data_IF_600410431312
#
_entry.id   IF_600410431312
#
_cell.length_a   1.000
_cell.length_b   1.000
_cell.length_c   1.000
_cell.angle_alpha   90.00
_cell.angle_beta   90.00
_cell.angle_gamma   90.00
#
_symmetry.space_group_name_H-M   'P 1'
#
loop_
_entity.id
_entity.type
_entity.pdbx_description
1 polymer ?
#
# COMPACT_ATOMS: atom_id res chain seq x y z
N UNK A 1 -49.24 -52.53 -43.37
CA UNK A 1 -49.85 -51.45 -43.19
C UNK A 1 -50.16 -51.17 -41.73
N UNK A 2 -49.64 -50.07 -41.58
CA UNK A 2 -50.54 -49.42 -40.73
C UNK A 2 -50.71 -47.30 -41.29
N UNK A 3 -51.74 -46.64 -40.91
CA UNK A 3 -52.41 -45.81 -41.55
C UNK A 3 -52.12 -44.65 -41.09
N UNK A 4 -52.28 -43.16 -41.77
CA UNK A 4 -52.15 -42.38 -41.16
C UNK A 4 -52.49 -41.44 -39.95
N UNK A 5 -52.34 -39.97 -40.21
CA UNK A 5 -51.98 -38.94 -40.53
C UNK A 5 -51.54 -37.65 -39.89
N UNK A 6 -50.91 -36.85 -40.34
CA UNK A 6 -50.44 -35.61 -39.41
C UNK A 6 -51.67 -34.46 -39.17
N UNK A 7 -51.49 -33.01 -38.85
CA UNK A 7 -50.43 -32.44 -39.09
C UNK A 7 -50.23 -31.45 -37.48
N UNK A 8 -48.84 -30.65 -38.39
CA UNK A 8 -48.07 -29.16 -37.42
C UNK A 8 -48.69 -28.28 -38.14
N UNK A 9 -48.82 -27.55 -36.65
CA UNK A 9 -48.10 -25.68 -37.23
C UNK A 9 -48.22 -25.00 -35.55
N UNK A 10 -47.41 -24.05 -35.43
CA UNK A 10 -47.18 -22.82 -36.29
C UNK A 10 -45.87 -22.27 -35.44
N UNK A 11 -44.79 -21.73 -35.99
CA UNK A 11 -43.51 -20.98 -35.71
C UNK A 11 -44.10 -19.34 -35.34
N UNK A 12 -43.14 -18.62 -34.46
CA UNK A 12 -42.97 -17.20 -35.24
C UNK A 12 -41.97 -17.12 -36.03
N UNK A 13 -41.51 -16.27 -37.15
CA UNK A 13 -40.63 -15.18 -37.45
C UNK A 13 -40.02 -14.40 -36.78
N UNK A 14 -38.65 -14.28 -36.89
CA UNK A 14 -38.27 -12.99 -36.53
C UNK A 14 -37.03 -12.31 -38.18
N UNK A 15 -37.26 -11.13 -38.20
CA UNK A 15 -37.13 -10.52 -39.47
C UNK A 15 -35.44 -9.84 -39.14
N UNK A 16 -35.16 -10.20 -40.26
CA UNK A 16 -33.42 -9.99 -40.67
C UNK A 16 -33.52 -8.73 -41.24
N UNK A 17 -32.82 -8.06 -40.75
CA UNK A 17 -31.97 -6.29 -41.67
C UNK A 17 -30.72 -6.18 -41.39
N UNK A 18 -30.59 -6.25 -42.79
CA UNK A 18 -29.37 -5.93 -43.34
C UNK A 18 -28.98 -4.42 -43.41
N UNK A 19 -27.72 -3.95 -42.96
CA UNK A 19 -27.36 -2.34 -43.35
C UNK A 19 -26.04 -2.41 -43.52
N UNK A 20 -25.08 -2.19 -44.36
CA UNK A 20 -23.41 -2.48 -45.11
C UNK A 20 -23.09 -1.11 -44.20
N UNK A 21 -21.88 -1.04 -43.98
CA UNK A 21 -20.56 -0.18 -43.85
C UNK A 21 -20.54 1.29 -44.49
N UNK A 22 -20.01 1.61 -43.39
CA UNK A 22 -18.96 3.15 -43.77
C UNK A 22 -18.02 2.92 -42.52
N UNK A 23 -16.50 2.81 -43.31
CA UNK A 23 -15.22 3.12 -42.73
C UNK A 23 -15.21 4.09 -42.65
N UNK A 24 -13.85 4.51 -41.95
CA UNK A 24 -12.37 4.64 -42.31
C UNK A 24 -11.43 5.03 -41.24
N UNK A 25 -10.85 4.33 -42.29
CA UNK A 25 -9.10 4.08 -41.34
C UNK A 25 -8.55 5.39 -40.84
N UNK A 26 -7.65 4.97 -39.94
CA UNK A 26 -6.51 5.53 -40.06
C UNK A 26 -5.64 5.45 -38.84
N UNK A 27 -4.47 4.71 -38.62
CA UNK A 27 -3.24 4.86 -37.93
C UNK A 27 -2.00 5.55 -38.52
N UNK A 28 -1.42 6.27 -38.35
CA UNK A 28 -0.20 5.55 -37.51
C UNK A 28 0.91 6.70 -36.25
N UNK A 29 1.18 5.20 -35.58
CA UNK A 29 2.65 5.07 -35.44
C UNK A 29 3.54 6.04 -34.35
N UNK A 30 3.90 5.24 -33.34
CA UNK A 30 5.23 5.22 -32.87
C UNK A 30 6.21 6.38 -33.07
N UNK A 31 6.21 7.57 -31.73
CA UNK A 31 7.58 7.55 -31.52
C UNK A 31 7.99 8.05 -29.78
N UNK A 32 8.91 7.77 -29.33
CA UNK A 32 9.92 7.43 -28.79
C UNK A 32 10.09 9.19 -27.95
N UNK A 33 10.41 8.99 -26.87
CA UNK A 33 11.15 9.89 -25.97
C UNK A 33 12.22 9.65 -24.97
N UNK A 34 13.54 9.47 -25.50
CA UNK A 34 14.29 9.28 -24.83
C UNK A 34 15.15 10.58 -24.32
N UNK A 35 15.14 10.85 -23.10
CA UNK A 35 16.40 11.95 -22.67
C UNK A 35 17.07 11.53 -21.62
N UNK A 36 18.48 11.32 -22.69
CA UNK A 36 19.89 11.17 -21.99
C UNK A 36 20.34 12.91 -22.01
N UNK A 37 20.74 13.05 -20.49
CA UNK A 37 21.68 14.56 -20.92
C UNK A 37 22.98 13.61 -19.99
N UNK A 38 24.15 13.50 -20.33
CA UNK A 38 25.74 13.37 -19.60
C UNK A 38 25.59 15.27 -19.13
N UNK A 39 26.32 15.10 -17.98
CA UNK A 39 27.76 15.60 -18.32
C UNK A 39 28.49 16.39 -16.75
N UNK A 40 29.65 15.55 -16.13
CA UNK A 40 30.84 16.39 -15.61
C UNK A 40 30.54 16.66 -14.30
N UNK A 41 31.54 15.85 -13.45
CA UNK A 41 33.27 16.51 -12.85
C UNK A 41 32.70 17.14 -11.97
N UNK A 42 33.51 17.57 -10.56
CA UNK A 42 34.56 17.04 -9.70
C UNK A 42 34.46 17.63 -8.54
N UNK A 43 34.69 16.83 -7.07
CA UNK A 43 34.71 17.18 -5.66
C UNK A 43 35.60 17.67 -5.18
N UNK A 44 35.24 18.77 -3.80
CA UNK A 44 36.35 19.49 -3.33
C UNK A 44 36.17 18.99 -1.55
N UNK A 45 37.11 18.82 -1.26
CA UNK A 45 37.20 18.06 -0.20
C UNK A 45 37.71 19.53 1.19
N UNK A 46 37.41 18.66 2.06
CA UNK A 46 38.12 19.31 3.62
C UNK A 46 38.03 20.85 3.65
N UNK A 47 37.77 21.40 5.29
CA UNK A 47 38.53 21.31 6.18
C UNK A 47 38.03 21.54 7.43
N UNK A 48 39.38 20.88 8.23
CA UNK A 48 38.92 20.41 10.06
C UNK A 48 40.05 21.87 10.58
N UNK A 49 39.21 22.46 11.53
CA UNK A 49 40.31 22.97 12.31
C UNK A 49 39.42 23.18 13.52
N UNK A 50 39.64 22.63 14.58
CA UNK A 50 40.85 22.35 15.69
C UNK A 50 40.51 23.54 16.84
N UNK A 51 41.04 22.90 18.25
CA UNK A 51 41.27 23.81 19.37
C UNK A 51 40.07 23.38 20.40
N UNK A 52 40.36 22.58 21.52
CA UNK A 52 41.07 22.85 22.71
C UNK A 52 40.46 23.81 23.88
N UNK A 53 39.68 22.99 24.69
CA UNK A 53 39.90 23.23 26.12
C UNK A 53 39.83 24.19 26.88
N UNK A 54 39.15 24.17 28.25
CA UNK A 54 39.74 24.75 29.28
C UNK A 54 38.03 24.54 29.82
N UNK A 55 38.20 23.71 31.29
CA UNK A 55 38.81 24.02 32.36
C UNK A 55 37.94 24.89 33.44
N UNK A 56 37.65 24.12 34.50
CA UNK A 56 36.51 25.41 35.65
C UNK A 56 35.45 24.83 36.22
N UNK A 57 36.33 23.84 37.57
CA UNK A 57 35.29 23.28 38.90
C UNK A 57 34.65 24.51 39.54
N UNK A 58 33.91 23.88 40.17
CA UNK A 58 33.41 24.43 41.05
C UNK A 58 32.07 24.52 41.93
N UNK A 59 31.89 23.50 43.10
CA UNK A 59 31.11 23.06 43.97
C UNK A 59 30.20 24.42 44.69
N UNK A 60 28.81 24.51 44.93
CA UNK A 60 28.37 24.26 46.06
C UNK A 60 26.89 24.12 46.40
N UNK A 61 25.81 23.47 46.47
CA UNK A 61 24.34 23.38 47.46
C UNK A 61 23.86 24.34 47.37
N UNK A 62 22.32 24.57 47.57
CA UNK A 62 21.53 24.85 49.06
C UNK A 62 20.25 24.77 47.81
N UNK A 63 18.85 24.43 48.52
CA UNK A 63 17.46 25.04 48.78
C UNK A 63 16.78 24.87 47.64
N UNK A 64 15.34 23.87 47.89
CA UNK A 64 14.40 24.41 46.96
C UNK A 64 13.70 26.05 47.17
N UNK A 65 13.72 26.54 46.15
CA UNK A 65 12.64 27.27 45.85
C UNK A 65 11.37 27.35 44.78
N UNK A 66 10.21 27.23 44.68
CA UNK A 66 9.00 27.02 43.85
C UNK A 66 9.28 28.30 43.04
N UNK A 67 8.73 27.83 41.49
CA UNK A 67 8.47 28.63 40.95
C UNK A 67 9.37 29.19 39.65
N UNK A 68 9.51 28.53 38.60
CA UNK A 68 8.91 29.81 37.17
C UNK A 68 10.02 28.80 36.17
N UNK A 69 8.40 28.64 35.28
CA UNK A 69 9.20 27.96 34.17
C UNK A 69 9.29 29.02 33.37
N UNK A 70 10.30 29.15 32.74
CA UNK A 70 11.12 30.37 31.88
C UNK A 70 10.77 29.39 30.59
N UNK A 71 9.61 29.47 29.96
CA UNK A 71 9.86 28.44 28.29
C UNK A 71 8.80 29.16 27.24
N UNK A 72 7.37 29.07 28.15
CA UNK A 72 6.27 28.89 27.68
C UNK A 72 5.78 30.91 27.31
N UNK A 73 5.81 31.34 26.37
CA UNK A 73 5.31 32.76 25.70
C UNK A 73 6.46 33.06 24.66
N UNK A 74 6.61 32.21 23.63
CA UNK A 74 7.46 32.78 22.55
C UNK A 74 6.18 32.99 21.39
N UNK A 75 5.84 34.62 21.44
CA UNK A 75 5.44 35.21 20.58
C UNK A 75 5.78 35.43 18.96
N UNK A 76 4.42 35.10 17.80
CA UNK A 76 5.04 35.26 16.63
C UNK A 76 6.29 36.31 15.87
N UNK A 77 6.13 37.47 16.18
CA UNK A 77 7.51 38.32 16.32
C UNK A 77 8.76 37.98 16.79
N UNK A 78 8.83 37.43 17.95
CA UNK A 78 10.13 36.50 18.11
C UNK A 78 10.29 35.69 17.38
N UNK A 79 9.51 35.03 17.40
CA UNK A 79 9.82 33.45 16.46
C UNK A 79 10.11 34.12 14.89
N UNK A 80 9.40 34.89 14.45
CA UNK A 80 10.01 35.68 12.74
C UNK A 80 11.59 36.04 13.46
N UNK A 81 11.75 36.27 14.27
CA UNK A 81 13.06 37.35 14.69
C UNK A 81 14.28 36.01 14.89
N UNK A 82 13.58 34.78 15.12
CA UNK A 82 14.41 33.73 15.46
C UNK A 82 15.17 33.10 14.20
N UNK A 83 13.78 33.37 13.55
CA UNK A 83 14.44 32.85 11.96
C UNK A 83 15.20 33.49 11.02
N UNK A 84 15.46 35.19 11.16
CA UNK A 84 15.98 36.24 10.38
C UNK A 84 14.89 36.64 9.26
N UNK A 85 13.62 35.99 9.51
CA UNK A 85 12.36 37.18 9.15
C UNK A 85 11.36 38.09 9.64
N UNK A 86 12.20 38.32 10.49
CA UNK A 86 11.66 39.69 10.73
C UNK A 86 10.46 40.75 9.72
N UNK A 87 11.07 41.05 8.61
CA UNK A 87 9.99 41.59 7.53
C UNK A 87 9.28 40.89 7.11
N UNK A 88 8.39 39.53 7.66
CA UNK A 88 7.63 39.47 6.80
C UNK A 88 6.44 39.36 8.22
N UNK A 89 6.70 39.89 9.55
CA UNK A 89 6.36 40.68 10.34
C UNK A 89 4.38 41.30 10.15
N UNK A 90 4.90 42.10 8.95
CA UNK A 90 3.36 42.70 8.66
C UNK A 90 2.44 42.29 8.23
N UNK A 91 3.10 41.38 7.61
CA UNK A 91 2.09 40.35 6.93
C UNK A 91 1.26 39.34 7.83
N UNK A 92 2.10 38.86 9.03
CA UNK A 92 1.49 38.16 10.10
C UNK A 92 0.76 38.62 10.76
N UNK A 93 0.64 40.22 11.13
CA UNK A 93 -0.13 41.00 11.69
C UNK A 93 -1.47 41.48 10.92
N UNK A 94 -1.58 41.86 10.03
CA UNK A 94 -1.93 42.03 9.20
C UNK A 94 -3.56 40.66 8.78
N UNK A 95 -3.06 39.88 8.62
CA UNK A 95 -3.56 38.55 8.07
C UNK A 95 -4.08 37.63 9.95
N UNK A 96 -3.53 38.28 10.97
CA UNK A 96 -3.78 37.52 12.23
C UNK A 96 -3.64 36.32 12.74
N UNK A 97 -2.38 36.08 12.03
CA UNK A 97 -1.88 35.03 12.09
C UNK A 97 -1.01 34.77 13.59
N UNK A 98 -1.04 34.00 14.40
CA UNK A 98 -0.67 33.72 15.53
C UNK A 98 0.00 32.28 15.20
N UNK A 99 0.83 32.40 16.60
CA UNK A 99 1.66 30.83 15.79
C UNK A 99 1.19 29.33 15.87
N UNK A 100 -0.11 29.49 16.81
CA UNK A 100 -0.91 28.09 16.52
C UNK A 100 -1.52 28.09 15.62
N UNK A 101 -1.92 28.90 14.60
CA UNK A 101 -2.27 29.12 12.82
C UNK A 101 -1.53 28.76 11.89
N UNK A 102 0.22 29.50 12.63
CA UNK A 102 0.52 29.31 11.45
C UNK A 102 1.34 27.69 11.64
N UNK A 103 0.83 27.25 12.37
CA UNK A 103 1.42 25.44 12.77
C UNK A 103 0.48 24.47 11.87
N UNK A 104 -0.73 25.10 11.46
CA UNK A 104 -1.54 24.49 10.72
C UNK A 104 -1.43 24.50 9.05
N UNK A 105 -0.85 25.85 8.54
CA UNK A 105 -0.08 26.51 7.51
C UNK A 105 0.57 25.42 6.69
N UNK A 106 0.34 25.01 5.35
CA UNK A 106 1.40 24.61 4.35
C UNK A 106 1.66 25.66 3.58
N UNK A 107 2.43 25.29 2.51
CA UNK A 107 3.48 25.79 1.26
C UNK A 107 2.12 26.66 0.69
N UNK A 108 1.23 26.07 0.54
CA UNK A 108 -0.31 26.97 -0.39
C UNK A 108 -0.80 27.74 0.14
N UNK A 109 -1.21 27.80 1.39
CA UNK A 109 -2.02 28.95 2.80
C UNK A 109 -0.34 29.96 2.71
N UNK A 110 0.69 29.51 2.82
CA UNK A 110 1.89 31.20 3.11
C UNK A 110 1.80 31.30 1.80
N UNK A 111 1.56 31.04 0.57
CA UNK A 111 1.68 31.47 -0.82
C UNK A 111 0.31 32.50 -0.87
N UNK A 112 -1.03 32.18 -0.30
CA UNK A 112 -1.97 33.17 -0.46
C UNK A 112 -1.93 33.95 0.27
N UNK A 113 -1.42 34.22 1.26
CA UNK A 113 -0.98 36.16 2.18
C UNK A 113 0.17 36.20 2.15
N UNK A 114 0.36 36.31 0.56
CA UNK A 114 1.80 36.69 0.06
C UNK A 114 3.16 36.10 0.01
N UNK A 115 3.45 34.96 0.60
CA UNK A 115 4.85 34.68 1.15
C UNK A 115 5.54 33.77 0.24
N UNK A 116 5.59 34.77 -1.23
CA UNK A 116 5.73 33.80 -2.29
C UNK A 116 7.34 32.82 -2.73
N UNK A 117 8.18 33.42 -2.21
CA UNK A 117 9.42 33.00 -1.84
C UNK A 117 9.70 31.60 -0.97
N UNK A 118 10.20 30.36 -1.65
CA UNK A 118 9.99 29.16 -1.13
C UNK A 118 10.32 29.04 0.20
N UNK A 119 11.90 29.54 0.17
CA UNK A 119 12.76 29.38 0.99
C UNK A 119 12.12 30.12 2.80
N UNK A 120 11.66 31.15 2.46
CA UNK A 120 10.86 31.41 3.84
C UNK A 120 9.87 30.75 4.18
N UNK A 121 8.85 30.45 3.16
CA UNK A 121 8.00 29.14 3.50
C UNK A 121 8.47 28.14 4.29
N UNK A 122 9.80 27.47 3.73
CA UNK A 122 10.30 26.36 4.24
C UNK A 122 10.50 26.82 5.54
N UNK A 123 11.36 28.04 5.70
CA UNK A 123 12.08 27.75 6.65
C UNK A 123 10.60 28.17 8.04
N UNK A 124 9.56 28.93 7.86
CA UNK A 124 8.58 28.96 8.32
C UNK A 124 8.05 28.14 9.30
N UNK A 125 7.69 26.82 7.78
CA UNK A 125 7.25 25.29 8.60
C UNK A 125 8.45 24.31 9.34
N UNK A 126 9.62 24.47 9.18
CA UNK A 126 10.67 24.36 9.60
C UNK A 126 11.07 24.27 10.89
N UNK A 127 10.80 25.65 11.16
CA UNK A 127 11.01 26.60 11.92
C UNK A 127 10.06 26.03 13.73
N UNK A 128 8.33 25.87 12.97
CA UNK A 128 7.45 25.71 13.86
C UNK A 128 7.36 24.40 14.42
N UNK A 129 8.28 23.64 13.32
CA UNK A 129 8.19 21.87 14.01
C UNK A 129 9.28 21.68 14.70
N UNK A 130 10.42 22.42 14.47
CA UNK A 130 11.19 22.34 15.49
C UNK A 130 10.78 23.04 17.27
N UNK A 131 10.10 24.05 17.44
CA UNK A 131 9.29 24.99 18.56
C UNK A 131 8.25 23.81 18.77
N UNK A 132 7.40 22.88 18.20
CA UNK A 132 6.66 22.32 18.87
C UNK A 132 7.42 20.72 18.75
N UNK A 133 8.45 20.38 18.36
CA UNK A 133 9.31 19.23 18.03
C UNK A 133 10.00 19.29 20.07
N UNK A 134 10.30 20.38 20.19
CA UNK A 134 11.37 20.61 21.12
C UNK A 134 10.79 20.05 22.66
N UNK A 135 10.22 19.34 23.04
CA UNK A 135 10.44 18.27 23.83
C UNK A 135 10.80 16.76 24.06
N UNK A 136 11.89 16.25 23.78
CA UNK A 136 12.27 14.66 23.85
C UNK A 136 11.85 14.50 25.55
N UNK A 137 11.10 13.57 25.76
CA UNK A 137 10.37 13.42 27.19
C UNK A 137 9.12 12.51 26.99
N UNK A 138 9.15 11.23 26.84
CA UNK A 138 7.90 10.57 28.03
C UNK A 138 6.77 10.55 27.68
N UNK A 139 6.20 9.88 27.00
CA UNK A 139 5.04 8.41 27.19
C UNK A 139 3.38 9.11 26.31
N UNK A 140 2.54 8.57 26.17
CA UNK A 140 1.93 8.25 24.83
C UNK A 140 0.46 7.96 25.23
N UNK A 141 -0.11 9.28 25.42
CA UNK A 141 -1.93 9.07 25.66
C UNK A 141 -1.88 10.35 25.20
N UNK A 142 -2.82 10.92 24.51
CA UNK A 142 -3.29 12.44 24.19
C UNK A 142 -2.38 13.73 23.91
N UNK A 143 -2.09 13.92 22.57
CA UNK A 143 -3.16 14.60 21.75
C UNK A 143 -2.51 15.13 20.37
N UNK A 144 -2.91 14.04 19.07
CA UNK A 144 -2.89 14.24 17.67
C UNK A 144 -3.78 14.24 17.33
N UNK A 145 -3.61 16.07 16.70
CA UNK A 145 -4.13 16.83 15.95
C UNK A 145 -3.58 15.95 14.38
N UNK A 146 -4.06 14.82 14.35
CA UNK A 146 -4.02 14.18 13.18
C UNK A 146 -4.53 14.47 11.89
N UNK A 147 -4.53 15.61 11.24
CA UNK A 147 -5.72 15.86 10.05
C UNK A 147 -4.70 15.83 8.83
N UNK A 148 -3.50 15.78 8.99
CA UNK A 148 -2.58 16.25 7.49
C UNK A 148 -1.33 14.57 7.17
N UNK A 149 -0.92 13.88 8.70
CA UNK A 149 -0.28 13.08 8.56
C UNK A 149 -1.14 11.79 6.89
N UNK A 150 0.44 12.10 5.99
CA UNK A 150 -0.11 10.84 5.06
C UNK A 150 -0.33 9.43 5.57
N UNK A 151 0.53 8.07 4.97
CA UNK A 151 0.92 7.24 5.40
C UNK A 151 2.06 7.53 6.16
N UNK A 152 2.03 6.48 7.32
CA UNK A 152 3.25 6.16 7.97
C UNK A 152 2.99 4.59 8.04
N UNK A 153 4.66 4.44 8.20
CA UNK A 153 5.11 2.59 8.35
C UNK A 153 5.71 2.78 9.65
N UNK A 154 4.84 2.09 10.76
CA UNK A 154 5.32 1.47 11.88
C UNK A 154 6.02 -0.42 11.67
N UNK A 155 7.41 -0.45 12.17
CA UNK A 155 7.88 -1.63 11.81
C UNK A 155 7.86 -1.95 13.14
N UNK A 156 6.93 -3.13 13.03
CA UNK A 156 6.55 -4.27 14.70
C UNK A 156 8.28 -5.52 14.70
N UNK A 157 8.16 -5.35 15.84
CA UNK A 157 9.28 -6.12 16.23
C UNK A 157 8.94 -7.37 16.11
N UNK A 158 10.22 -8.17 15.67
CA UNK A 158 9.97 -9.86 15.40
C UNK A 158 9.08 -10.62 17.03
N UNK A 159 10.11 -9.87 18.02
CA UNK A 159 9.32 -10.70 19.35
C UNK A 159 7.69 -10.42 19.67
N UNK A 160 7.49 -9.09 18.38
CA UNK A 160 5.74 -8.85 19.07
C UNK A 160 4.98 -9.72 18.44
N UNK A 161 3.86 -10.06 19.51
CA UNK A 161 2.57 -11.12 18.91
C UNK A 161 2.50 -11.01 17.47
N UNK A 162 2.27 -9.66 17.28
CA UNK A 162 1.44 -8.94 16.10
C UNK A 162 2.26 -9.26 14.62
N UNK A 163 3.43 -9.20 14.79
CA UNK A 163 4.47 -9.75 14.10
C UNK A 163 4.44 -11.47 14.12
N UNK A 164 4.72 -11.88 14.76
CA UNK A 164 4.90 -13.50 14.92
C UNK A 164 3.23 -13.89 14.07
N UNK A 165 2.15 -13.16 14.11
CA UNK A 165 0.88 -13.89 13.37
C UNK A 165 0.88 -13.45 12.48
N UNK A 166 1.19 -12.76 11.86
CA UNK A 166 0.97 -12.15 10.30
C UNK A 166 2.31 -13.07 9.61
N UNK A 167 3.62 -13.44 10.00
CA UNK A 167 4.46 -14.08 9.89
C UNK A 167 4.10 -15.98 9.17
N UNK A 168 3.48 -16.20 10.34
CA UNK A 168 2.82 -17.28 10.57
C UNK A 168 1.52 -17.64 9.74
N UNK A 169 0.60 -16.93 9.66
CA UNK A 169 -0.07 -16.89 8.65
C UNK A 169 0.73 -16.67 6.89
N UNK A 170 1.40 -16.08 6.68
CA UNK A 170 1.96 -15.64 5.21
C UNK A 170 3.10 -17.01 4.85
N UNK A 171 3.27 -17.42 6.18
CA UNK A 171 4.41 -18.84 5.44
C UNK A 171 2.99 -20.28 5.46
N UNK A 172 2.20 -20.44 6.62
CA UNK A 172 1.53 -21.63 6.74
C UNK A 172 0.63 -21.86 5.67
N UNK A 173 0.23 -20.70 4.89
CA UNK A 173 -0.68 -20.47 3.71
C UNK A 173 0.09 -20.64 2.31
N UNK A 174 1.10 -21.02 2.10
CA UNK A 174 2.25 -21.57 0.78
C UNK A 174 1.77 -22.57 0.23
N UNK A 175 1.68 -22.51 -0.70
CA UNK A 175 0.99 -24.06 -1.70
C UNK A 175 1.67 -24.09 -2.88
N UNK A 176 1.65 -24.87 -3.42
CA UNK A 176 2.27 -25.97 -5.03
C UNK A 176 1.62 -24.95 -5.75
N UNK A 177 1.99 -24.41 -6.83
CA UNK A 177 1.34 -23.82 -8.10
C UNK A 177 1.34 -24.81 -9.27
N UNK A 178 -0.42 -24.84 -9.99
CA UNK A 178 -0.38 -25.94 -11.01
C UNK A 178 1.21 -25.18 -11.98
N UNK A 179 1.15 -24.02 -12.10
CA UNK A 179 2.42 -23.55 -12.99
C UNK A 179 3.57 -23.83 -12.67
N UNK A 180 4.03 -24.92 -11.78
CA UNK A 180 5.54 -25.40 -11.69
C UNK A 180 6.10 -24.07 -11.30
N UNK A 181 5.55 -23.43 -10.35
CA UNK A 181 6.74 -22.25 -9.86
C UNK A 181 6.57 -20.82 -11.15
N UNK A 182 6.34 -21.13 -12.34
CA UNK A 182 6.62 -20.51 -13.27
C UNK A 182 6.31 -18.57 -13.30
N UNK A 183 5.21 -18.20 -12.22
CA UNK A 183 4.69 -17.05 -12.32
C UNK A 183 5.66 -16.89 -10.90
N UNK A 184 5.10 -17.54 -10.18
CA UNK A 184 5.98 -16.70 -8.20
C UNK A 184 7.34 -17.47 -8.23
N UNK A 185 7.80 -18.03 -8.81
CA UNK A 185 9.21 -18.78 -8.54
C UNK A 185 8.57 -20.33 -7.96
N UNK A 186 9.97 -20.79 -7.14
CA UNK A 186 9.91 -22.06 -6.79
C UNK A 186 10.21 -22.18 -5.61
N UNK A 187 9.16 -22.33 -4.34
CA UNK A 187 10.06 -22.10 -2.86
C UNK A 187 9.03 -22.89 -2.16
N UNK A 188 9.15 -23.52 -0.73
CA UNK A 188 8.40 -23.76 0.48
C UNK A 188 8.84 -22.69 1.42
N UNK A 189 9.58 -21.89 2.03
CA UNK A 189 9.23 -20.53 2.93
C UNK A 189 9.48 -19.19 2.19
N UNK A 190 9.28 -18.56 2.79
CA UNK A 190 9.98 -17.05 2.99
C UNK A 190 10.97 -16.87 3.94
N UNK A 191 12.00 -15.77 3.76
CA UNK A 191 12.33 -15.52 4.38
C UNK A 191 11.90 -14.13 4.80
N UNK A 192 11.36 -13.40 5.85
CA UNK A 192 11.09 -11.94 5.73
C UNK A 192 12.12 -11.55 6.74
N UNK A 193 11.74 -10.39 5.97
CA UNK A 193 12.85 -9.02 6.40
C UNK A 193 12.74 -7.98 7.09
N UNK A 194 11.07 -8.02 7.08
CA UNK A 194 10.20 -7.10 8.03
C UNK A 194 8.69 -7.01 7.73
N UNK A 195 8.03 -6.61 8.58
CA UNK A 195 6.68 -6.50 8.96
C UNK A 195 6.61 -4.88 9.37
N UNK A 196 5.33 -4.14 8.29
CA UNK A 196 5.72 -2.79 8.69
C UNK A 196 3.79 -2.34 8.50
N UNK A 197 3.42 -2.09 9.93
CA UNK A 197 2.02 -1.82 10.04
C UNK A 197 1.72 -0.30 9.50
N UNK A 198 1.00 -0.51 8.14
CA UNK A 198 0.36 1.07 7.76
C UNK A 198 -0.79 1.71 8.54
N UNK A 199 -0.31 2.72 8.89
CA UNK A 199 -1.15 3.76 9.44
C UNK A 199 -1.46 4.98 8.61
N UNK A 200 -2.46 4.78 8.25
CA UNK A 200 -3.38 5.96 7.64
C UNK A 200 -4.59 6.30 7.93
N UNK A 201 -4.91 7.44 8.43
CA UNK A 201 -6.07 8.10 9.20
C UNK A 201 -7.56 8.32 8.40
N UNK A 202 -7.25 8.65 7.26
CA UNK A 202 -8.03 9.28 6.28
C UNK A 202 -8.62 7.82 5.66
N UNK A 203 -7.63 6.62 5.02
CA UNK A 203 -7.73 5.21 4.47
C UNK A 203 -8.67 4.81 5.62
N UNK A 204 -8.28 4.88 6.83
CA UNK A 204 -8.74 3.61 7.72
C UNK A 204 -10.12 4.55 7.86
N UNK A 205 -10.74 5.84 8.24
CA UNK A 205 -12.14 6.49 8.22
C UNK A 205 -12.85 6.05 6.49
N UNK A 206 -12.22 6.14 5.69
CA UNK A 206 -13.04 5.71 4.52
C UNK A 206 -13.47 4.14 4.38
N UNK A 207 -12.34 2.98 5.27
CA UNK A 207 -12.79 1.58 5.15
C UNK A 207 -13.91 1.13 6.35
N UNK A 208 -13.92 2.21 7.47
CA UNK A 208 -14.95 1.89 8.68
C UNK A 208 -15.48 2.47 8.05
N UNK A 209 -15.89 3.41 7.49
CA UNK A 209 -17.43 4.01 7.06
C UNK A 209 -18.32 3.05 5.91
N UNK A 210 -17.21 2.53 5.30
CA UNK A 210 -17.84 1.20 4.16
C UNK A 210 -18.14 0.14 4.87
N UNK A 211 -17.66 -0.22 5.78
CA UNK A 211 -17.66 -1.09 6.68
C UNK A 211 -18.91 -1.48 7.50
N UNK A 212 -19.16 -0.16 8.07
CA UNK A 212 -20.67 0.06 8.86
C UNK A 212 -21.96 -0.10 7.67
N UNK A 213 -21.64 0.67 6.44
CA UNK A 213 -22.96 0.64 5.41
C UNK A 213 -22.93 -1.49 4.80
N UNK A 214 -22.05 -1.85 5.00
CA UNK A 214 -21.68 -3.13 4.45
C UNK A 214 -23.09 -3.97 5.58
N UNK A 215 -21.95 -3.62 6.76
CA UNK A 215 -23.01 -4.29 7.88
C UNK A 215 -24.26 -4.01 7.82
N UNK A 216 -25.05 -3.04 8.15
CA UNK A 216 -26.19 -2.67 7.82
C UNK A 216 -26.64 -2.96 6.94
N UNK A 217 -26.16 -3.23 5.31
CA UNK A 217 -26.98 -3.84 4.65
C UNK A 217 -27.14 -5.20 4.25
N UNK A 218 -26.23 -6.00 5.77
CA UNK A 218 -25.98 -7.47 5.43
C UNK A 218 -26.20 -8.21 7.15
N UNK A 219 -27.22 -7.85 7.72
CA UNK A 219 -28.08 -8.09 8.95
C UNK A 219 -26.95 -8.18 10.05
N UNK A 220 -26.42 -6.99 10.38
CA UNK A 220 -24.90 -6.57 10.95
C UNK A 220 -24.01 -7.66 10.85
N UNK A 221 -23.84 -7.93 9.64
CA UNK A 221 -22.38 -8.96 9.48
C UNK A 221 -21.84 -8.35 8.51
N UNK A 222 -20.49 -7.48 8.81
CA UNK A 222 -19.83 -7.11 7.67
C UNK A 222 -18.77 -8.28 7.01
N UNK A 223 -18.46 -9.30 7.79
CA UNK A 223 -17.88 -10.56 7.41
C UNK A 223 -16.15 -10.19 6.36
N UNK A 224 -15.33 -9.08 7.76
CA UNK A 224 -14.04 -8.92 7.65
C UNK A 224 -13.65 -10.41 7.07
N UNK A 225 -12.57 -10.01 6.25
CA UNK A 225 -11.08 -11.64 6.31
C UNK A 225 -9.99 -10.28 6.51
N UNK A 226 -8.85 -11.46 6.72
CA UNK A 226 -7.81 -10.97 6.02
C UNK A 226 -7.22 -11.53 5.18
N UNK A 227 -6.64 -10.72 4.42
CA UNK A 227 -6.01 -11.67 2.66
C UNK A 227 -4.84 -11.28 2.08
N UNK A 228 -4.45 -11.52 1.51
CA UNK A 228 -2.96 -11.11 1.01
C UNK A 228 -3.21 -10.75 -0.55
N UNK A 229 -2.12 -9.33 -0.79
CA UNK A 229 -2.59 -8.44 -2.02
C UNK A 229 -0.98 -8.54 -2.60
N UNK A 230 -0.96 -9.29 -3.75
CA UNK A 230 0.97 -8.75 -4.44
C UNK A 230 0.55 -8.05 -6.12
N UNK A 231 0.60 -6.95 -5.68
CA UNK A 231 0.96 -5.86 -6.53
C UNK A 231 2.21 -5.43 -7.40
N UNK A 232 2.32 -4.94 -8.34
CA UNK A 232 3.53 -3.98 -8.62
C UNK A 232 3.77 -2.26 -8.32
N UNK A 233 1.99 -2.44 -8.32
CA UNK A 233 1.68 -0.87 -7.22
C UNK A 233 1.59 -0.42 -5.98
N UNK A 234 1.97 -1.75 -5.22
CA UNK A 234 1.99 -1.84 -3.84
C UNK A 234 2.04 -0.09 -3.10
N UNK A 235 3.35 0.72 -3.57
CA UNK A 235 3.58 2.07 -3.10
C UNK A 235 1.87 2.87 -3.57
N UNK A 236 1.40 2.93 -4.88
CA UNK A 236 0.66 3.73 -4.56
C UNK A 236 -0.47 3.12 -3.90
N UNK A 237 -1.14 1.95 -3.29
CA UNK A 237 -1.74 1.37 -2.76
C UNK A 237 -1.80 1.65 -1.19
N UNK A 238 -0.66 2.26 -0.63
CA UNK A 238 -0.06 2.01 0.85
C UNK A 238 -0.37 3.69 0.81
N UNK A 239 -0.52 4.89 -0.09
CA UNK A 239 -0.36 6.10 -0.11
C UNK A 239 -1.69 6.58 -0.55
N UNK A 240 -2.21 5.49 -1.28
CA UNK A 240 -4.13 6.47 -1.59
C UNK A 240 -4.77 5.70 -1.43
N UNK A 241 -4.93 4.45 -0.74
CA UNK A 241 -6.03 3.20 -0.68
C UNK A 241 -6.09 2.47 -2.39
N UNK A 242 -6.53 1.17 -1.79
CA UNK A 242 -6.97 0.51 -3.19
C UNK A 242 -8.48 1.34 -3.97
N UNK A 243 -8.36 1.29 -5.63
CA UNK A 243 -8.82 1.96 -6.52
C UNK A 243 -9.48 1.37 -7.57
N UNK A 244 -10.88 1.06 -7.33
CA UNK A 244 -11.31 0.14 -8.53
C UNK A 244 -11.28 0.54 -10.12
N UNK A 245 -10.85 1.46 -9.85
CA UNK A 245 -10.52 2.21 -11.51
C UNK A 245 -9.33 1.51 -11.75
N UNK A 246 -8.15 1.19 -11.33
CA UNK A 246 -7.28 0.34 -12.17
C UNK A 246 -7.30 -1.06 -11.31
N UNK A 247 -8.43 -1.47 -11.47
CA UNK A 247 -8.68 -2.98 -11.22
C UNK A 247 -8.14 -3.74 -12.66
N UNK A 248 -7.66 -5.12 -12.43
CA UNK A 248 -7.28 -5.58 -13.85
C UNK A 248 -9.08 -5.88 -14.17
N UNK A 249 -9.17 -5.94 -15.56
CA UNK A 249 -10.35 -5.93 -16.35
C UNK A 249 -10.01 -6.95 -16.81
N UNK A 250 -8.80 -7.82 -16.91
CA UNK A 250 -8.78 -9.43 -17.78
C UNK A 250 -9.04 -10.87 -16.85
N UNK A 251 -9.07 -10.23 -14.93
CA UNK A 251 -9.45 -10.93 -14.14
C UNK A 251 -10.91 -12.30 -14.52
N UNK A 252 -10.53 -13.13 -13.89
CA UNK A 252 -12.04 -14.21 -14.11
C UNK A 252 -12.74 -14.12 -13.95
N UNK A 253 -12.90 -12.91 -12.71
CA UNK A 253 -14.12 -12.15 -12.27
C UNK A 253 -14.51 -10.73 -12.41
N UNK A 254 -14.21 -10.37 -13.54
CA UNK A 254 -14.03 -9.04 -14.17
C UNK A 254 -12.77 -8.11 -13.55
N UNK A 255 -13.62 -6.71 -13.57
CA UNK A 255 -12.93 -5.57 -12.71
C UNK A 255 -12.95 -5.24 -11.45
N UNK A 256 -12.27 -6.13 -10.65
CA UNK A 256 -12.15 -6.25 -9.38
C UNK A 256 -11.03 -6.10 -8.75
N UNK A 257 -10.79 -5.89 -7.52
CA UNK A 257 -9.76 -6.20 -6.98
C UNK A 257 -9.30 -7.36 -6.19
N UNK A 258 -8.30 -7.96 -6.62
CA UNK A 258 -8.05 -9.24 -6.17
C UNK A 258 -7.55 -9.81 -4.97
N UNK A 259 -7.52 -10.60 -4.41
CA UNK A 259 -7.19 -10.96 -2.88
C UNK A 259 -6.94 -12.49 -2.86
N UNK A 260 -6.05 -12.74 -2.48
CA UNK A 260 -5.95 -14.41 -2.09
C UNK A 260 -5.82 -14.78 -0.35
N UNK A 261 -6.50 -16.11 -0.25
CA UNK A 261 -6.24 -16.50 1.20
C UNK A 261 -4.74 -17.20 1.40
N UNK A 262 -4.10 -17.69 0.60
CA UNK A 262 -2.55 -18.23 0.23
C UNK A 262 -1.72 -17.33 -0.41
N UNK A 263 -0.99 -16.92 0.57
CA UNK A 263 -0.04 -16.02 0.46
C UNK A 263 1.17 -16.18 -1.02
N UNK A 264 1.20 -17.47 -1.13
CA UNK A 264 2.30 -17.62 -2.51
C UNK A 264 1.04 -17.72 -3.81
N UNK A 265 -0.08 -17.32 -4.16
CA UNK A 265 -0.91 -16.79 -4.79
C UNK A 265 -0.77 -15.57 -5.20
N UNK A 266 -0.47 -14.90 -3.85
CA UNK A 266 -0.86 -12.95 -4.50
C UNK A 266 0.99 -12.57 -4.70
N UNK A 267 1.46 -13.94 -4.52
CA UNK A 267 3.14 -13.37 -4.57
C UNK A 267 2.84 -14.01 -5.71
N UNK A 268 2.49 -14.76 -6.71
CA UNK A 268 2.31 -14.55 -8.29
C UNK A 268 2.21 -13.34 -8.92
N UNK A 269 1.87 -11.98 -8.39
CA UNK A 269 1.17 -11.15 -8.57
C UNK A 269 2.45 -9.36 -8.19
N UNK A 270 3.33 -10.44 -7.55
CA UNK A 270 4.33 -8.96 -7.25
C UNK A 270 5.11 -8.04 -7.85
N UNK A 271 5.22 -9.15 -9.38
CA UNK A 271 5.62 -8.73 -10.33
C UNK A 271 4.84 -8.05 -12.22
N UNK A 272 3.87 -8.05 -10.90
CA UNK A 272 2.80 -7.93 -12.44
C UNK A 272 2.18 -9.46 -12.96
N UNK A 273 0.71 -9.65 -13.61
CA UNK A 273 0.29 -10.70 -14.54
C UNK A 273 1.31 -11.87 -14.63
N UNK A 274 1.19 -12.91 -14.03
CA UNK A 274 1.34 -14.08 -14.45
C UNK A 274 3.18 -13.74 -13.77
N UNK A 275 3.59 -13.22 -12.94
CA UNK A 275 4.73 -12.82 -12.70
C UNK A 275 5.44 -11.53 -13.70
N UNK A 276 5.22 -11.18 -14.86
CA UNK A 276 5.44 -10.59 -15.59
C UNK A 276 7.03 -10.84 -16.09
N UNK A 277 7.85 -9.94 -16.24
CA UNK A 277 9.15 -10.24 -16.21
C UNK A 277 10.11 -10.90 -14.97
N UNK A 278 9.51 -10.72 -13.88
CA UNK A 278 10.17 -11.28 -12.55
C UNK A 278 11.00 -9.80 -11.84
N UNK A 279 11.67 -10.02 -11.33
CA UNK A 279 12.26 -8.73 -10.49
C UNK A 279 13.11 -7.95 -11.66
N UNK A 280 12.93 -6.52 -10.85
CA UNK A 280 13.72 -5.59 -12.11
C UNK A 280 15.04 -5.90 -12.45
N UNK A 281 15.84 -5.91 -11.48
CA UNK A 281 17.14 -6.21 -11.47
C UNK A 281 18.11 -7.51 -12.53
N UNK A 282 17.46 -8.72 -12.28
CA UNK A 282 17.81 -9.83 -12.92
C UNK A 282 16.76 -10.29 -13.99
N UNK A 283 15.67 -9.95 -13.71
CA UNK A 283 14.29 -10.47 -14.99
C UNK A 283 14.41 -11.93 -14.46
N UNK A 284 14.24 -12.07 -13.23
CA UNK A 284 13.98 -13.51 -12.84
C UNK A 284 12.76 -13.43 -12.13
N UNK A 285 11.97 -13.92 -12.54
CA UNK A 285 10.39 -14.81 -11.60
C UNK A 285 10.92 -15.16 -10.34
N UNK A 286 11.66 -16.37 -10.30
CA UNK A 286 11.92 -17.15 -9.48
C UNK A 286 13.27 -16.47 -8.60
N UNK A 287 13.51 -15.17 -8.44
CA UNK A 287 14.81 -14.41 -7.64
C UNK A 287 14.70 -14.56 -6.32
N UNK A 288 16.38 -14.78 -5.57
CA UNK A 288 15.73 -15.29 -4.55
C UNK A 288 16.54 -14.25 -3.69
N UNK A 289 17.39 -13.25 -4.16
CA UNK A 289 17.89 -12.17 -4.01
C UNK A 289 17.16 -10.91 -3.99
N UNK A 290 16.28 -10.96 -4.57
CA UNK A 290 15.39 -9.52 -4.28
C UNK A 290 14.51 -9.68 -3.52
N UNK A 291 14.54 -8.30 -2.82
CA UNK A 291 13.10 -8.07 -1.54
C UNK A 291 11.71 -7.82 -2.53
N UNK A 292 10.90 -8.88 -2.32
CA UNK A 292 9.76 -8.51 -2.76
C UNK A 292 8.62 -8.33 -1.49
N UNK A 293 7.86 -7.28 -1.94
CA UNK A 293 7.19 -6.83 -0.62
C UNK A 293 5.30 -7.19 -1.63
N UNK A 294 4.48 -7.45 -0.28
CA UNK A 294 3.13 -7.82 -0.43
C UNK A 294 2.50 -7.21 0.87
N UNK A 295 1.19 -7.34 0.45
CA UNK A 295 0.06 -6.65 1.73
C UNK A 295 -0.48 -7.61 2.27
N UNK A 296 -0.49 -7.54 2.77
CA UNK A 296 -1.84 -8.35 4.43
C UNK A 296 -2.55 -7.57 4.81
N UNK A 297 -4.07 -7.64 4.03
CA UNK A 297 -5.29 -6.67 4.40
C UNK A 297 -6.61 -6.67 4.99
N UNK A 298 -6.91 -6.27 5.65
CA UNK A 298 -8.39 -6.65 6.49
C UNK A 298 -9.56 -5.88 4.96
N UNK A 299 -10.40 -7.04 4.62
CA UNK A 299 -11.13 -6.98 3.75
C UNK A 299 -12.81 -7.27 4.03
N UNK A 300 -13.35 -6.26 3.60
CA UNK A 300 -14.91 -6.31 4.05
C UNK A 300 -15.88 -6.83 2.84
N UNK A 301 -15.86 -8.32 3.24
CA UNK A 301 -16.75 -9.10 2.26
C UNK A 301 -18.21 -8.86 1.76
N UNK A 302 -18.80 -8.59 2.94
CA UNK A 302 -20.51 -8.48 3.55
C UNK A 302 -21.06 -10.10 2.68
N UNK A 303 -22.18 -9.96 2.55
CA UNK A 303 -22.64 -10.60 1.58
C UNK A 303 -22.00 -11.31 -0.03
N UNK A 304 -21.35 -12.40 0.36
CA UNK A 304 -20.64 -12.90 -0.70
C UNK A 304 -21.43 -13.84 -1.89
N UNK A 305 -21.02 -13.46 -3.14
CA UNK A 305 -21.55 -14.35 -4.53
C UNK A 305 -20.70 -15.51 -4.70
N UNK A 306 -20.78 -16.41 -4.24
CA UNK A 306 -20.01 -17.86 -4.54
C UNK A 306 -20.18 -17.85 -6.36
N UNK A 307 -18.87 -18.43 -6.82
CA UNK A 307 -19.01 -18.58 -8.53
C UNK A 307 -17.52 -19.78 -8.19
N UNK A 308 -17.84 -20.70 -9.42
CA UNK A 308 -16.49 -21.68 -10.01
C UNK A 308 -16.51 -21.70 -11.24
N UNK A 309 -16.94 -20.58 -11.95
CA UNK A 309 -16.36 -20.54 -13.29
C UNK A 309 -15.76 -18.86 -13.34
N UNK A 310 -15.63 -19.01 -14.75
CA UNK A 310 -15.18 -17.14 -15.05
C UNK A 310 -16.49 -16.50 -15.16
N UNK A 311 -16.83 -15.32 -14.76
CA UNK A 311 -17.92 -14.48 -15.01
C UNK A 311 -17.54 -13.16 -14.91
N UNK A 312 -17.12 -12.68 -15.86
CA UNK A 312 -17.21 -10.83 -15.92
C UNK A 312 -17.80 -9.67 -15.30
N UNK A 313 -17.33 -9.16 -14.39
CA UNK A 313 -18.57 -8.49 -13.72
C UNK A 313 -17.55 -6.95 -13.68
N UNK A 314 -18.43 -6.10 -14.14
CA UNK A 314 -17.83 -4.87 -13.55
C UNK A 314 -18.10 -4.15 -12.07
N UNK A 315 -19.06 -4.80 -11.38
CA UNK A 315 -19.62 -4.50 -9.86
C UNK A 315 -20.26 -5.62 -9.20
N UNK A 316 -20.42 -5.76 -8.18
CA UNK A 316 -20.71 -6.77 -7.07
C UNK A 316 -22.09 -7.57 -8.02
N UNK A 317 -22.59 -8.77 -7.78
CA UNK A 317 -23.40 -8.61 -8.06
C UNK A 317 -24.91 -8.08 -7.30
N UNK A 318 -26.35 -7.97 -8.26
CA UNK A 318 -26.97 -7.43 -7.41
C UNK A 318 -27.82 -7.90 -5.63
N UNK A 319 -27.36 -7.45 -4.67
CA UNK A 319 -27.65 -7.63 -3.50
C UNK A 319 -26.39 -8.46 -3.00
N UNK A 320 -24.84 -8.36 -3.75
CA UNK A 320 -23.84 -8.98 -3.17
C UNK A 320 -23.17 -7.54 -2.59
N UNK A 321 -22.00 -7.95 -2.27
CA UNK A 321 -20.32 -6.61 -1.75
C UNK A 321 -19.19 -6.90 -2.41
N UNK A 322 -19.12 -8.55 -2.51
CA UNK A 322 -18.20 -9.10 -2.89
C UNK A 322 -18.41 -10.72 -3.69
N UNK A 323 -17.42 -10.79 -4.58
CA UNK A 323 -17.49 -12.47 -5.32
C UNK A 323 -16.19 -13.44 -4.38
N UNK A 324 -16.31 -14.51 -4.50
CA UNK A 324 -15.53 -15.51 -4.00
C UNK A 324 -15.51 -16.51 -4.94
N UNK A 325 -14.53 -16.78 -5.53
CA UNK A 325 -14.11 -17.77 -6.91
C UNK A 325 -13.53 -19.25 -5.65
N UNK A 326 -14.37 -19.82 -5.78
CA UNK A 326 -14.18 -21.18 -4.90
C UNK A 326 -12.99 -22.14 -5.91
N UNK A 327 -12.52 -23.19 -5.25
CA UNK A 327 -11.16 -23.86 -5.98
C UNK A 327 -12.22 -24.92 -7.15
N UNK A 328 -11.95 -25.09 -8.53
CA UNK A 328 -12.67 -26.61 -8.93
C UNK A 328 -12.19 -27.75 -10.03
N UNK A 329 -12.36 -28.69 -10.39
CA UNK A 329 -11.05 -29.49 -10.31
C UNK A 329 -11.11 -28.68 -11.74
N UNK A 330 -11.75 -28.57 -12.88
CA UNK A 330 -11.15 -28.00 -14.04
C UNK A 330 -11.24 -26.16 -13.99
N UNK A 331 -11.14 -25.64 -12.84
CA UNK A 331 -11.37 -24.24 -12.95
C UNK A 331 -10.03 -23.47 -11.76
N UNK A 332 -10.21 -22.83 -10.77
CA UNK A 332 -9.23 -22.23 -9.80
C UNK A 332 -8.68 -23.25 -9.33
N UNK A 333 -7.26 -23.39 -8.55
CA UNK A 333 -6.95 -24.50 -7.70
C UNK A 333 -6.94 -23.84 -6.38
N UNK A 334 -6.98 -22.45 -6.44
CA UNK A 334 -6.91 -21.62 -4.74
C UNK A 334 -8.27 -20.44 -4.72
N UNK A 335 -8.82 -20.64 -3.97
CA UNK A 335 -9.69 -19.24 -3.94
C UNK A 335 -9.18 -17.92 -3.75
N UNK A 336 -10.33 -17.43 -4.79
CA UNK A 336 -10.16 -16.12 -5.08
C UNK A 336 -10.93 -14.95 -4.38
N UNK A 337 -10.71 -13.85 -3.82
CA UNK A 337 -11.82 -13.20 -3.32
C UNK A 337 -11.89 -11.61 -3.96
N UNK A 338 -12.33 -10.73 -4.73
CA UNK A 338 -12.77 -10.04 -5.44
C UNK A 338 -14.09 -9.33 -4.46
N UNK A 339 -13.24 -8.15 -4.20
CA UNK A 339 -14.22 -6.76 -4.04
C UNK A 339 -14.57 -5.64 -5.34
N UNK A 340 -15.00 -4.49 -5.33
CA UNK A 340 -15.39 -3.60 -6.72
C UNK A 340 -15.24 -2.51 -6.59
N UNK A 341 -15.14 -1.90 -5.09
CA UNK A 341 -14.79 -0.80 -4.21
C UNK A 341 -13.42 -0.35 -3.75
N UNK A 342 -12.84 0.32 -3.62
CA UNK A 342 -11.62 0.39 -2.96
C UNK A 342 -11.54 0.10 -1.51
N UNK A 343 -13.09 0.81 -1.34
CA UNK A 343 -12.94 1.57 0.50
C UNK A 343 -13.50 0.13 0.90
N UNK A 344 -13.76 -1.01 0.72
CA UNK A 344 -13.72 -2.15 0.83
C UNK A 344 -12.79 -2.97 1.38
N UNK A 345 -11.47 -2.45 1.25
CA UNK A 345 -10.04 -3.07 1.99
C UNK A 345 -9.21 -1.86 2.55
N UNK A 346 -8.33 -2.41 3.33
CA UNK A 346 -7.80 -1.61 4.06
C UNK A 346 -6.84 -2.35 4.14
N UNK A 347 -5.00 -2.27 3.53
CA UNK A 347 -3.89 -2.57 3.04
C UNK A 347 -2.81 -2.16 5.18
N UNK A 348 -3.38 -3.10 5.76
CA UNK A 348 -3.27 -3.23 6.97
C UNK A 348 -1.56 -3.40 7.38
N UNK A 349 -1.03 -4.37 6.52
CA UNK A 349 0.27 -4.57 7.13
C UNK A 349 1.40 -4.94 5.33
N UNK A 350 2.27 -3.75 5.37
CA UNK A 350 3.33 -4.18 4.09
C UNK A 350 4.64 -5.54 4.75
N UNK A 351 4.37 -6.57 3.69
CA UNK A 351 5.51 -7.52 4.31
C UNK A 351 6.79 -7.24 3.63
N UNK A 352 7.85 -7.05 3.74
CA UNK A 352 8.57 -7.30 2.75
C UNK A 352 9.54 -8.61 3.26
N UNK A 353 9.96 -9.27 2.15
CA UNK A 353 10.18 -10.74 2.20
C UNK A 353 11.10 -10.97 1.00
N UNK A 354 11.60 -12.34 0.83
CA UNK A 354 12.46 -12.89 0.20
C UNK A 354 11.86 -14.41 -0.02
N UNK A 355 11.76 -14.80 -1.17
CA UNK A 355 11.20 -16.49 -1.50
C UNK A 355 13.18 -17.35 -1.05
N UNK A 356 12.79 -18.58 -0.23
CA UNK A 356 13.65 -19.28 -0.05
C UNK A 356 13.64 -20.24 -0.80
N UNK A 357 15.37 -20.74 -1.69
CA UNK A 357 15.16 -21.86 -2.57
C UNK A 357 14.91 -23.39 -1.51
N UNK A 358 14.13 -24.29 -2.05
CA UNK A 358 13.99 -25.00 -1.71
C UNK A 358 14.99 -26.43 -1.24
N UNK A 359 15.82 -26.74 -0.35
CA UNK A 359 16.81 -27.54 -0.41
C UNK A 359 16.98 -29.00 -1.18
N UNK A 360 17.84 -29.11 -2.03
CA UNK A 360 17.54 -30.25 -2.57
C UNK A 360 17.89 -31.50 -1.94
N UNK A 361 17.40 -32.44 -2.48
CA UNK A 361 17.05 -33.83 -1.55
C UNK A 361 18.87 -33.98 -1.75
N UNK A 362 19.66 -34.77 -0.26
CA UNK A 362 20.15 -35.25 -0.29
C UNK A 362 20.59 -36.56 -0.70
N UNK A 363 21.25 -36.98 -1.81
CA UNK A 363 21.63 -38.06 -2.57
C UNK A 363 22.40 -38.77 -1.66
N UNK A 364 22.28 -39.28 -0.35
CA UNK A 364 22.69 -40.33 0.37
C UNK A 364 22.08 -41.47 0.51
N UNK A 365 22.47 -42.49 0.00
CA UNK A 365 22.84 -44.24 0.48
C UNK A 365 22.06 -44.76 0.20
N UNK A 366 21.60 -45.58 -1.18
CA UNK A 366 21.16 -46.90 -1.42
C UNK A 366 22.32 -47.38 -2.68
N UNK A 367 23.61 -47.72 -2.15
CA UNK A 367 24.73 -48.45 -2.95
C UNK A 367 25.16 -49.61 -1.39
N UNK A 368 24.45 -50.53 -1.26
CA UNK A 368 25.00 -51.52 -0.61
C UNK A 368 23.62 -52.63 -0.13
N UNK A 369 23.44 -53.39 -1.25
CA UNK A 369 22.90 -54.62 -0.69
C UNK A 369 22.90 -55.34 -2.08
N UNK A 370 23.97 -56.06 -2.51
CA UNK A 370 24.41 -56.85 -3.27
C UNK A 370 25.62 -57.60 -3.52
N UNK A 371 25.41 -58.60 -2.53
CA UNK A 371 26.75 -59.77 -2.14
C UNK A 371 26.82 -60.10 -0.87
N UNK A 372 25.57 -61.26 -0.44
CA UNK A 372 26.14 -62.28 -0.40
C UNK A 372 25.06 -63.45 -0.55
#
# INVERSE_FOLDING_TARGET
MPPEALPTCFKPQATVVSASLISPASTPSCLSAASSIDNLTVPLADLAVGGASNTGDGAAGTERKEGEVAGLDMNISQFLKSLGLEHLRDIFETEQITLDVLADMGHEELKEIGINAYGHRHKLIKGVERLLGGQQGTNPYLTFHCVNQGTILLDLAPEDKEYQSVEEEMQSTIREHRDGGNAGGIFNRYNVIRIQKVVNKKLRERFCHRQKEVSEENHNHHNERMLFHGSPFINAIIHKGFDERHAYIGGMFGAGIYFAENSSKSNQYVYGIGGGTGCPTHKDRSCYICHRQMLFCRVTLGKSFLQFSTMKMAHAPPGHHSVIGRPSVNGLAYAEYVIYRGEQAYPEYLITYQIMKPEAPSQTATAAEQKT
#
